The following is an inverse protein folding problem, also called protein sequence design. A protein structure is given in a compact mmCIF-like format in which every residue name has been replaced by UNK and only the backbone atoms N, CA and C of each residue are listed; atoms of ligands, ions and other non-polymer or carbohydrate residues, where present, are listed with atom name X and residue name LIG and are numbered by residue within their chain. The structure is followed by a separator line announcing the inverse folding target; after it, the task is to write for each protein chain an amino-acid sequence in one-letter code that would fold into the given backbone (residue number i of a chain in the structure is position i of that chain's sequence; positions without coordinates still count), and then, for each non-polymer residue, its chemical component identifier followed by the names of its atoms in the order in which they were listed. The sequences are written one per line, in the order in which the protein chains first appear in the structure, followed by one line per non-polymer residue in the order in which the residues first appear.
data_IF_573840863195
#
_entry.id   IF_573840863195
#
_cell.length_a   1.000
_cell.length_b   1.000
_cell.length_c   1.000
_cell.angle_alpha   90.00
_cell.angle_beta   90.00
_cell.angle_gamma   90.00
#
_symmetry.space_group_name_H-M   'P 1'
#
loop_
_entity.id
_entity.type
_entity.pdbx_description
1 polymer ?
#
# COMPACT_ATOMS: atom_id res chain seq x y z
N UNK A 1 -72.71 58.57 -5.17
CA UNK A 1 -73.73 57.45 -5.42
C UNK A 1 -73.12 56.36 -5.33
N UNK A 2 -73.96 55.44 -5.24
CA UNK A 2 -74.08 53.67 -4.40
C UNK A 2 -73.21 53.11 -5.34
N UNK A 3 -72.62 51.98 -4.41
CA UNK A 3 -72.50 50.38 -5.11
C UNK A 3 -71.31 49.92 -5.24
N UNK A 4 -71.14 49.02 -4.06
CA UNK A 4 -71.28 48.20 -3.30
C UNK A 4 -70.64 46.45 -4.05
N UNK A 5 -70.01 45.77 -2.91
CA UNK A 5 -69.60 43.89 -3.34
C UNK A 5 -68.36 44.01 -2.84
N UNK A 6 -68.41 42.94 -1.46
CA UNK A 6 -68.09 42.21 -1.06
C UNK A 6 -67.10 41.69 -1.74
N UNK A 7 -65.97 40.72 -0.67
CA UNK A 7 -65.93 40.22 0.52
C UNK A 7 -65.11 39.27 0.95
N UNK A 8 -63.96 39.40 2.08
CA UNK A 8 -63.46 38.64 2.76
C UNK A 8 -61.82 38.38 2.85
N UNK A 9 -61.39 39.08 3.79
CA UNK A 9 -60.26 37.84 4.31
C UNK A 9 -59.19 37.22 3.43
N UNK A 10 -57.76 37.48 4.34
CA UNK A 10 -56.88 36.66 5.15
C UNK A 10 -55.71 37.19 5.64
N UNK A 11 -55.73 36.66 7.08
CA UNK A 11 -54.77 37.66 7.74
C UNK A 11 -53.21 36.93 7.04
N UNK A 12 -52.14 37.69 7.24
CA UNK A 12 -50.72 37.55 7.05
C UNK A 12 -50.19 37.72 8.16
N UNK A 13 -49.62 37.55 9.04
CA UNK A 13 -48.60 37.43 9.99
C UNK A 13 -47.23 36.56 9.60
N UNK A 14 -46.27 37.74 9.00
CA UNK A 14 -45.04 37.32 8.85
C UNK A 14 -44.25 37.25 9.88
N UNK A 15 -43.49 36.40 10.13
CA UNK A 15 -42.59 36.04 11.42
C UNK A 15 -41.43 35.87 10.44
N UNK A 16 -40.23 36.89 10.67
CA UNK A 16 -38.83 37.32 9.81
C UNK A 16 -37.91 35.91 10.92
N UNK A 17 -37.70 34.94 10.66
CA UNK A 17 -36.90 33.92 11.49
C UNK A 17 -35.67 34.28 10.62
N UNK A 18 -34.93 34.83 11.34
CA UNK A 18 -33.32 35.14 10.96
C UNK A 18 -32.18 33.82 11.11
N UNK A 19 -32.27 32.99 9.56
CA UNK A 19 -31.17 32.31 10.03
C UNK A 19 -29.62 32.55 10.12
N UNK A 20 -29.10 32.79 11.51
CA UNK A 20 -27.63 32.47 11.30
C UNK A 20 -27.04 31.33 10.76
N UNK A 21 -26.32 30.80 9.96
CA UNK A 21 -25.62 30.26 9.12
C UNK A 21 -23.58 29.97 10.07
N UNK A 22 -23.99 29.50 11.07
CA UNK A 22 -23.27 29.21 11.69
C UNK A 22 -22.21 28.04 10.54
N UNK A 23 -21.17 28.08 10.23
CA UNK A 23 -19.97 27.50 9.48
C UNK A 23 -19.39 26.88 10.56
N UNK A 24 -19.42 25.74 11.20
CA UNK A 24 -18.87 24.41 11.82
C UNK A 24 -17.91 24.73 10.90
N UNK A 25 -16.21 25.17 11.66
CA UNK A 25 -15.25 24.83 11.00
C UNK A 25 -14.86 23.05 11.29
N UNK A 26 -15.26 22.15 10.16
CA UNK A 26 -14.47 21.04 10.27
C UNK A 26 -12.94 20.65 10.84
N UNK A 27 -12.70 20.89 11.68
CA UNK A 27 -11.14 20.20 12.14
C UNK A 27 -11.38 18.92 11.57
N UNK A 28 -9.97 19.12 10.39
CA UNK A 28 -10.01 17.68 9.93
C UNK A 28 -8.85 17.70 10.72
N UNK A 29 -8.84 16.77 11.73
CA UNK A 29 -8.12 16.12 12.57
C UNK A 29 -7.35 14.84 11.80
N UNK A 30 -6.02 15.19 11.93
CA UNK A 30 -5.21 14.13 11.26
C UNK A 30 -5.48 12.64 11.30
N UNK A 31 -5.82 11.70 10.45
CA UNK A 31 -6.37 10.25 10.41
C UNK A 31 -5.68 9.51 11.70
N UNK A 32 -6.40 9.42 12.75
CA UNK A 32 -6.19 8.25 13.85
C UNK A 32 -5.54 6.85 13.47
N UNK A 33 -6.11 7.02 12.02
CA UNK A 33 -5.99 5.11 11.53
C UNK A 33 -5.07 4.93 10.39
N UNK A 34 -4.12 4.44 10.59
CA UNK A 34 -3.09 4.07 9.25
C UNK A 34 -3.49 2.50 8.72
N UNK A 35 -4.67 2.17 8.57
CA UNK A 35 -4.98 0.75 8.27
C UNK A 35 -5.01 -0.19 7.59
N UNK A 36 -3.71 0.16 6.56
CA UNK A 36 -3.09 -0.83 5.32
C UNK A 36 -1.53 -0.27 5.26
N UNK A 37 -1.50 -1.53 4.14
CA UNK A 37 0.10 -0.62 3.32
C UNK A 37 -0.49 0.38 2.98
N UNK A 38 0.66 1.77 3.02
CA UNK A 38 0.50 3.40 2.74
C UNK A 38 -0.54 3.83 2.91
N UNK A 39 -1.86 3.41 3.95
CA UNK A 39 -2.64 4.26 4.86
C UNK A 39 -3.75 4.05 4.46
N UNK A 40 -5.30 4.70 4.53
CA UNK A 40 -5.84 5.09 4.26
C UNK A 40 -6.38 5.05 3.22
N UNK A 41 -5.83 5.86 2.49
CA UNK A 41 -5.76 5.75 0.68
C UNK A 41 -5.52 4.83 -0.09
N UNK A 42 -4.21 4.16 0.66
CA UNK A 42 -3.99 2.59 0.00
C UNK A 42 -2.91 3.16 -1.18
N UNK A 43 -2.12 4.64 -0.76
CA UNK A 43 -1.57 5.41 -2.09
C UNK A 43 -0.68 6.31 -1.22
N UNK A 44 -0.72 5.86 0.26
CA UNK A 44 0.93 7.39 0.65
C UNK A 44 0.54 8.04 1.15
N UNK A 45 -0.51 8.83 1.38
CA UNK A 45 -1.34 9.89 1.76
C UNK A 45 -1.50 10.24 3.02
N UNK A 46 -0.97 11.40 3.83
CA UNK A 46 -1.21 11.99 4.99
C UNK A 46 -1.89 13.31 4.89
N UNK A 47 -3.18 13.34 5.54
CA UNK A 47 -2.95 14.99 6.09
C UNK A 47 -2.36 15.27 6.82
N UNK A 48 -1.21 15.33 7.40
CA UNK A 48 -0.48 15.91 9.01
C UNK A 48 0.83 16.48 8.64
N UNK A 49 1.16 17.41 9.67
CA UNK A 49 1.93 18.41 10.05
C UNK A 49 3.01 17.50 10.45
N UNK A 50 3.64 16.90 9.72
CA UNK A 50 4.65 16.08 10.22
C UNK A 50 6.07 16.39 10.25
N UNK A 51 7.06 16.03 11.05
CA UNK A 51 8.18 16.35 11.41
C UNK A 51 9.44 16.44 10.17
N UNK A 52 9.95 17.60 10.06
CA UNK A 52 10.97 18.45 8.39
C UNK A 52 12.36 17.57 9.47
N UNK A 53 12.76 17.93 10.47
CA UNK A 53 14.31 17.13 10.71
C UNK A 53 13.90 16.10 11.79
N UNK A 54 14.37 15.31 11.85
CA UNK A 54 14.85 14.60 12.73
C UNK A 54 16.40 13.82 12.70
N UNK A 55 16.62 12.72 14.12
CA UNK A 55 18.14 12.36 14.45
C UNK A 55 17.74 11.23 15.19
N UNK A 56 18.78 10.21 15.68
CA UNK A 56 19.19 9.76 16.82
C UNK A 56 18.42 10.37 17.82
N UNK A 57 18.89 11.44 18.21
CA UNK A 57 18.39 12.51 19.36
C UNK A 57 17.78 13.93 19.58
N UNK A 58 17.20 13.64 17.92
CA UNK A 58 16.10 15.20 17.88
C UNK A 58 14.41 14.36 17.01
N UNK A 59 13.90 15.03 17.93
CA UNK A 59 12.17 14.83 17.35
C UNK A 59 11.85 12.79 17.73
N UNK A 60 12.61 12.16 18.18
CA UNK A 60 12.43 10.45 18.63
C UNK A 60 11.67 10.39 19.92
N UNK A 61 10.77 10.45 20.12
CA UNK A 61 9.44 10.43 21.26
C UNK A 61 10.23 9.18 21.85
N UNK A 62 9.93 8.14 21.36
CA UNK A 62 10.66 6.78 21.45
C UNK A 62 10.93 5.94 20.64
N UNK A 63 12.15 5.08 20.69
CA UNK A 63 12.85 4.03 20.22
C UNK A 63 12.54 2.42 20.81
N UNK A 64 11.88 1.62 19.71
CA UNK A 64 11.76 0.43 20.64
C UNK A 64 12.41 -0.64 19.63
N UNK A 65 13.51 -1.45 20.32
CA UNK A 65 13.98 -2.68 19.38
C UNK A 65 12.84 -3.80 18.47
N UNK A 66 12.99 -4.06 17.45
CA UNK A 66 11.49 -5.37 17.28
C UNK A 66 12.72 -6.25 16.86
N UNK A 67 12.52 -7.51 17.48
CA UNK A 67 13.22 -8.49 17.29
C UNK A 67 13.23 -9.25 16.02
N UNK A 68 14.16 -10.08 15.22
CA UNK A 68 13.72 -10.81 14.55
C UNK A 68 14.21 -9.90 12.99
N UNK A 69 13.75 -10.55 11.85
CA UNK A 69 14.09 -9.74 10.43
C UNK A 69 12.68 -9.72 9.89
N UNK A 70 12.48 -8.70 9.64
CA UNK A 70 11.09 -8.45 9.21
C UNK A 70 10.60 -6.79 8.23
N UNK A 71 9.88 -6.96 7.04
CA UNK A 71 9.91 -5.48 6.43
C UNK A 71 8.59 -5.43 6.41
N UNK A 72 7.85 -5.61 7.14
CA UNK A 72 6.27 -5.31 7.48
C UNK A 72 6.54 -3.84 7.85
N UNK A 73 5.56 -3.11 7.19
CA UNK A 73 5.47 -1.69 7.46
C UNK A 73 4.27 -1.99 8.52
N UNK A 74 4.22 -0.65 10.01
CA UNK A 74 3.11 -0.64 10.63
C UNK A 74 2.15 -0.29 9.84
N UNK A 75 0.62 -0.67 10.81
CA UNK A 75 -0.56 -0.44 10.63
C UNK A 75 -0.72 0.50 11.95
N UNK A 76 -1.97 1.15 11.89
CA UNK A 76 -2.48 1.76 13.22
C UNK A 76 -3.70 1.79 13.42
N UNK A 77 -4.49 1.46 14.55
CA UNK A 77 -6.15 1.59 14.57
C UNK A 77 -6.13 2.22 16.62
N UNK A 78 -6.12 3.47 16.51
CA UNK A 78 -6.09 3.42 17.85
C UNK A 78 -4.86 4.12 18.16
N UNK A 79 -4.63 3.61 19.17
CA UNK A 79 -3.49 3.60 20.10
C UNK A 79 -2.61 2.06 19.99
N UNK A 80 -2.88 1.17 18.75
CA UNK A 80 -2.20 0.22 18.45
C UNK A 80 -1.50 -0.02 17.38
N UNK A 81 -0.53 -0.13 17.11
CA UNK A 81 0.48 -0.35 16.18
C UNK A 81 0.61 -1.80 16.40
N UNK A 82 0.67 -2.22 14.59
CA UNK A 82 0.20 -3.70 14.17
C UNK A 82 1.89 -4.40 13.42
N UNK A 83 2.52 -5.22 14.25
CA UNK A 83 3.30 -5.64 12.75
C UNK A 83 2.74 -7.28 12.49
N UNK A 84 3.60 -7.18 11.19
CA UNK A 84 4.27 -9.41 11.12
C UNK A 84 5.81 -8.92 11.81
N UNK A 85 5.81 -10.21 11.86
CA UNK A 85 7.20 -10.59 12.24
C UNK A 85 7.65 -11.86 12.07
N UNK A 86 9.01 -12.06 12.09
CA UNK A 86 9.64 -13.59 11.99
C UNK A 86 10.79 -13.51 12.14
N UNK A 87 11.65 -14.55 12.51
CA UNK A 87 13.42 -14.23 12.71
C UNK A 87 13.79 -14.70 11.46
N UNK A 88 15.04 -15.08 11.87
CA UNK A 88 15.45 -14.83 10.31
C UNK A 88 16.25 -16.35 9.49
N UNK A 89 15.64 -17.21 10.54
CA UNK A 89 15.47 -18.52 10.00
C UNK A 89 14.22 -19.08 9.02
N UNK A 90 13.13 -17.75 9.85
CA UNK A 90 11.85 -18.25 9.21
C UNK A 90 10.69 -19.48 9.63
N UNK A 91 11.58 -20.28 10.97
CA UNK A 91 10.30 -20.66 11.13
C UNK A 91 9.47 -20.26 12.19
N UNK A 92 9.39 -18.84 12.68
CA UNK A 92 8.47 -18.78 13.93
C UNK A 92 8.09 -17.40 13.23
N UNK A 93 6.90 -17.45 12.84
CA UNK A 93 6.07 -16.66 12.33
C UNK A 93 4.96 -16.03 13.35
N UNK A 94 4.85 -14.64 13.53
CA UNK A 94 4.50 -13.81 14.64
C UNK A 94 4.08 -12.73 14.41
N UNK A 95 2.70 -11.70 15.25
CA UNK A 95 1.98 -10.61 15.28
C UNK A 95 2.34 -10.05 16.54
N UNK A 96 2.91 -8.91 16.10
CA UNK A 96 3.26 -7.80 17.39
C UNK A 96 2.46 -6.91 17.08
N UNK A 97 1.97 -6.58 18.55
CA UNK A 97 1.47 -4.91 19.16
C UNK A 97 2.25 -4.33 20.08
N UNK A 98 2.32 -3.00 19.43
CA UNK A 98 2.83 -1.95 19.84
C UNK A 98 1.80 -0.69 20.49
N UNK A 99 2.32 -0.36 21.40
CA UNK A 99 1.62 0.77 22.42
C UNK A 99 1.92 1.91 21.51
N UNK A 100 1.24 2.72 20.98
CA UNK A 100 1.71 3.71 19.85
C UNK A 100 2.24 5.12 21.03
N UNK A 101 1.64 5.02 21.97
CA UNK A 101 2.14 6.14 23.04
C UNK A 101 3.23 5.88 23.71
N UNK A 102 3.65 4.36 24.12
CA UNK A 102 5.00 4.28 25.27
C UNK A 102 6.03 3.34 24.46
N UNK A 103 5.28 3.11 23.13
CA UNK A 103 6.25 2.19 22.14
C UNK A 103 6.23 1.14 22.48
N UNK A 104 6.02 0.33 24.15
CA UNK A 104 5.71 -0.76 24.53
C UNK A 104 5.53 -1.89 23.89
N UNK A 105 6.02 -3.09 23.58
CA UNK A 105 5.65 -4.03 23.02
C UNK A 105 4.24 -4.84 24.20
N UNK A 106 3.40 -5.04 23.82
CA UNK A 106 1.89 -5.05 24.58
C UNK A 106 1.33 -6.60 23.73
N UNK A 107 1.89 -7.15 23.03
CA UNK A 107 1.62 -8.53 22.44
C UNK A 107 2.75 -9.00 21.31
N UNK A 108 3.32 -9.99 21.67
CA UNK A 108 4.02 -11.11 20.79
C UNK A 108 3.31 -12.29 20.71
N UNK A 109 2.58 -12.64 19.66
CA UNK A 109 2.19 -14.07 19.18
C UNK A 109 2.70 -14.21 18.40
N UNK A 110 3.17 -15.80 18.59
CA UNK A 110 3.50 -16.51 17.60
C UNK A 110 2.28 -17.05 17.20
N UNK A 111 2.06 -17.07 15.60
CA UNK A 111 1.23 -17.69 14.94
C UNK A 111 1.26 -18.63 13.96
N UNK A 112 2.13 -19.22 14.18
CA UNK A 112 2.88 -20.40 13.01
C UNK A 112 4.53 -20.99 13.73
N UNK A 113 4.49 -22.11 13.72
CA UNK A 113 5.73 -22.94 12.95
C UNK A 113 5.94 -23.50 12.25
N UNK A 114 7.31 -23.10 11.52
CA UNK A 114 7.53 -23.77 10.41
C UNK A 114 8.59 -24.23 10.02
N UNK A 115 8.43 -25.87 10.39
CA UNK A 115 9.84 -26.66 10.16
C UNK A 115 10.51 -27.23 9.41
N UNK A 116 10.05 -26.17 7.87
CA UNK A 116 11.00 -25.97 6.69
C UNK A 116 10.81 -24.92 6.10
N UNK A 117 11.27 -23.84 5.92
CA UNK A 117 10.17 -22.42 5.49
C UNK A 117 11.10 -22.68 4.45
N UNK A 118 10.43 -21.92 3.09
CA UNK A 118 10.98 -21.43 1.85
C UNK A 118 11.90 -20.78 1.59
N UNK A 119 12.50 -20.82 0.62
CA UNK A 119 13.93 -20.13 0.42
C UNK A 119 13.08 -18.34 0.69
N UNK A 120 13.93 -17.65 0.86
CA UNK A 120 13.64 -16.04 1.06
C UNK A 120 14.78 -15.20 1.02
N UNK A 121 14.41 -14.64 -0.40
CA UNK A 121 15.56 -13.55 -0.63
C UNK A 121 16.28 -12.79 -0.22
N UNK A 122 17.27 -11.88 0.17
CA UNK A 122 17.97 -11.24 1.15
C UNK A 122 16.82 -9.76 1.25
N UNK A 123 16.21 -9.48 -0.22
CA UNK A 123 15.48 -8.13 -0.33
C UNK A 123 14.14 -8.42 0.22
N UNK A 124 14.03 -9.60 1.17
CA UNK A 124 12.59 -10.11 1.35
C UNK A 124 12.59 -10.60 2.81
N UNK A 125 11.53 -10.87 3.32
CA UNK A 125 11.10 -11.51 4.70
C UNK A 125 10.30 -12.32 5.00
N UNK A 126 10.00 -13.33 5.42
CA UNK A 126 9.52 -14.29 6.06
C UNK A 126 7.55 -13.47 6.75
N UNK A 127 8.01 -12.26 6.55
CA UNK A 127 7.06 -11.47 7.23
C UNK A 127 7.01 -10.18 6.31
N UNK A 128 7.08 -9.81 5.28
CA UNK A 128 7.35 -8.56 4.32
C UNK A 128 5.78 -8.23 4.41
N UNK A 129 5.12 -8.88 3.75
CA UNK A 129 3.36 -8.75 4.01
C UNK A 129 2.79 -7.83 4.93
N UNK A 130 2.77 -6.41 5.10
CA UNK A 130 2.11 -5.85 6.17
C UNK A 130 0.45 -6.46 6.88
N UNK A 131 0.51 -6.14 7.96
CA UNK A 131 -1.46 -6.46 8.52
C UNK A 131 -1.84 -5.73 7.61
N UNK A 132 -3.44 -5.60 7.59
CA UNK A 132 -4.74 -4.98 7.49
C UNK A 132 -5.52 -4.87 8.61
N UNK A 133 -5.76 -3.78 9.04
CA UNK A 133 -6.36 -3.63 10.03
C UNK A 133 -8.06 -3.31 10.68
N UNK A 134 -8.70 -3.37 11.01
CA UNK A 134 -9.95 -2.48 11.23
C UNK A 134 -10.74 -2.57 12.75
N UNK A 135 -11.55 -1.84 12.85
CA UNK A 135 -12.37 -1.94 14.71
C UNK A 135 -12.33 -3.79 14.94
N UNK A 136 -11.70 -3.65 16.02
CA UNK A 136 -11.45 -5.18 16.96
C UNK A 136 -10.92 -6.09 16.19
N UNK A 137 -10.18 -6.03 14.86
CA UNK A 137 -9.87 -6.97 13.61
C UNK A 137 -8.30 -6.77 13.33
N UNK A 138 -7.49 -7.85 13.63
CA UNK A 138 -6.19 -7.67 12.43
C UNK A 138 -6.14 -8.29 11.48
N UNK A 139 -5.72 -8.09 10.61
CA UNK A 139 -5.72 -9.66 9.44
C UNK A 139 -3.92 -9.39 9.14
N UNK A 140 -3.70 -10.90 8.77
CA UNK A 140 -2.25 -11.15 8.22
C UNK A 140 -1.90 -12.44 7.31
N UNK A 141 -0.92 -12.42 6.27
CA UNK A 141 -0.63 -13.47 6.16
C UNK A 141 0.71 -13.41 6.35
N UNK A 142 1.36 -14.47 5.83
CA UNK A 142 2.79 -15.06 5.75
C UNK A 142 3.36 -15.79 4.46
N UNK A 143 2.03 -15.47 3.39
CA UNK A 143 2.05 -16.10 2.13
C UNK A 143 1.07 -17.60 2.41
N UNK A 144 2.11 -18.69 1.60
CA UNK A 144 1.77 -19.77 1.86
C UNK A 144 1.45 -20.68 3.49
N UNK A 145 2.63 -20.20 4.44
CA UNK A 145 2.31 -20.98 5.30
C UNK A 145 1.47 -20.20 6.15
N UNK A 146 0.79 -19.16 6.51
CA UNK A 146 -0.48 -18.75 7.08
C UNK A 146 -1.34 -17.69 6.56
N UNK A 147 -2.45 -17.58 6.85
CA UNK A 147 -3.36 -16.59 6.17
C UNK A 147 -4.28 -16.40 7.81
N UNK A 148 -4.52 -15.45 8.31
CA UNK A 148 -5.38 -15.51 9.37
C UNK A 148 -5.94 -14.24 10.03
N UNK A 149 -7.31 -13.91 11.10
CA UNK A 149 -7.40 -12.66 11.39
C UNK A 149 -7.53 -13.25 13.01
N UNK A 150 -6.81 -12.20 13.68
CA UNK A 150 -7.12 -12.38 14.93
C UNK A 150 -7.86 -10.91 15.53
N UNK A 151 -8.38 -10.90 16.67
CA UNK A 151 -9.27 -10.62 17.76
C UNK A 151 -7.65 -9.13 18.24
N UNK A 152 -8.37 -7.99 17.59
CA UNK A 152 -7.44 -6.65 18.16
C UNK A 152 -7.40 -6.71 19.73
N UNK A 153 -8.33 -7.14 20.59
CA UNK A 153 -8.09 -6.78 21.89
C UNK A 153 -7.30 -8.11 22.86
N UNK A 154 -7.46 -9.09 22.34
CA UNK A 154 -7.06 -10.14 23.29
C UNK A 154 -5.89 -11.03 22.27
N UNK A 155 -5.57 -10.75 20.76
CA UNK A 155 -4.31 -11.39 19.67
C UNK A 155 -5.02 -12.89 20.17
N UNK A 156 -6.40 -13.21 20.21
CA UNK A 156 -6.57 -14.88 20.14
C UNK A 156 -6.95 -14.50 18.34
N UNK A 157 -6.51 -15.92 17.93
CA UNK A 157 -6.70 -16.24 16.14
C UNK A 157 -8.21 -16.47 16.01
N UNK A 158 -9.16 -16.01 15.19
CA UNK A 158 -10.12 -15.98 15.18
C UNK A 158 -11.14 -17.08 13.99
N UNK A 159 -10.11 -17.20 12.76
CA UNK A 159 -9.72 -18.01 12.17
C UNK A 159 -8.39 -17.99 11.10
N UNK A 160 -8.10 -19.41 10.70
CA UNK A 160 -7.15 -19.35 10.27
C UNK A 160 -7.00 -20.06 9.03
N UNK A 161 -6.37 -19.92 7.79
CA UNK A 161 -5.83 -21.05 6.54
C UNK A 161 -4.27 -20.97 6.14
N UNK A 162 -3.96 -22.25 6.26
CA UNK A 162 -3.10 -23.02 6.08
C UNK A 162 -2.73 -23.92 4.82
N UNK A 163 -3.73 -23.83 4.24
CA UNK A 163 -4.19 -24.87 3.05
C UNK A 163 -3.30 -23.97 1.20
N UNK A 164 -3.09 -22.86 1.73
CA UNK A 164 -2.96 -21.66 0.71
C UNK A 164 -1.69 -22.32 0.13
N UNK A 165 -1.79 -23.54 -1.14
CA UNK A 165 0.14 -23.60 -1.54
C UNK A 165 0.01 -22.29 -2.54
N UNK A 166 1.34 -22.06 -2.70
CA UNK A 166 1.94 -21.17 -3.73
C UNK A 166 3.76 -21.16 -2.98
N UNK A 167 4.69 -21.61 -3.93
CA UNK A 167 6.18 -21.31 -4.33
C UNK A 167 6.54 -19.99 -4.21
N UNK A 168 6.49 -19.13 -3.39
CA UNK A 168 6.57 -17.60 -3.43
C UNK A 168 8.09 -17.52 -4.03
N UNK A 169 8.89 -18.48 -4.25
CA UNK A 169 10.43 -18.43 -5.32
C UNK A 169 11.43 -17.78 -4.28
N UNK A 170 11.13 -16.04 -4.03
CA UNK A 170 11.99 -15.30 -3.12
C UNK A 170 11.12 -14.72 -1.94
N UNK A 171 10.08 -15.76 -0.78
CA UNK A 171 9.01 -14.89 -0.13
C UNK A 171 7.97 -14.59 -0.54
N UNK A 172 7.11 -14.24 0.25
CA UNK A 172 5.46 -13.27 0.14
C UNK A 172 6.22 -12.09 0.13
N UNK A 173 5.15 -11.25 -0.33
CA UNK A 173 5.46 -9.35 -0.61
C UNK A 173 4.54 -8.97 -0.22
N UNK A 174 2.97 -9.61 -1.31
CA UNK A 174 1.51 -8.91 -1.19
C UNK A 174 1.12 -8.88 -0.06
N UNK A 175 0.66 -7.42 0.78
CA UNK A 175 -0.34 -7.33 1.54
C UNK A 175 -1.73 -7.78 1.63
N UNK A 176 -2.16 -8.30 1.98
CA UNK A 176 -3.68 -8.07 1.66
C UNK A 176 -4.10 -6.85 2.20
N UNK A 177 -5.45 -6.90 1.30
CA UNK A 177 -6.45 -5.54 1.16
C UNK A 177 -8.17 -6.27 1.96
N UNK A 178 -8.47 -5.37 2.40
CA UNK A 178 -10.07 -5.19 2.25
C UNK A 178 -10.65 -4.09 1.48
N UNK A 179 -11.88 -5.08 1.13
CA UNK A 179 -13.07 -4.49 0.27
C UNK A 179 -14.24 -4.86 1.08
N UNK A 180 -15.44 -4.01 1.50
CA UNK A 180 -16.03 -4.54 2.02
C UNK A 180 -16.43 -5.57 3.22
N UNK A 181 -16.22 -7.24 2.74
CA UNK A 181 -16.43 -8.07 3.64
C UNK A 181 -15.62 -8.87 3.42
N UNK A 182 -14.96 -8.76 2.05
CA UNK A 182 -12.99 -9.37 1.50
C UNK A 182 -12.06 -8.99 2.18
N UNK A 183 -11.44 -10.23 1.99
CA UNK A 183 -9.83 -9.68 2.38
C UNK A 183 -9.08 -10.68 1.33
N UNK A 184 -8.61 -9.65 0.26
CA UNK A 184 -8.22 -9.63 -0.73
C UNK A 184 -6.35 -9.95 -1.16
N UNK A 185 -6.26 -10.90 -1.60
CA UNK A 185 -4.83 -11.35 -1.48
C UNK A 185 -4.04 -12.06 -2.81
N UNK A 186 -2.92 -11.47 -3.29
CA UNK A 186 -2.06 -12.32 -4.74
C UNK A 186 -1.60 -13.31 -3.99
N UNK A 187 -1.24 -14.48 -4.44
CA UNK A 187 0.15 -15.51 -4.51
C UNK A 187 0.02 -15.81 -6.05
N UNK A 188 1.05 -15.00 -6.52
CA UNK A 188 1.85 -15.19 -7.96
C UNK A 188 3.22 -15.43 -7.56
N UNK A 189 3.43 -17.50 -7.44
CA UNK A 189 4.47 -17.77 -6.99
C UNK A 189 5.06 -18.23 -8.65
N UNK A 190 6.01 -19.30 -8.56
CA UNK A 190 6.71 -19.77 -9.41
C UNK A 190 5.96 -21.20 -9.70
N UNK A 191 5.00 -21.81 -9.16
CA UNK A 191 3.87 -23.08 -9.28
C UNK A 191 3.04 -22.56 -9.61
N UNK A 192 2.31 -21.71 -8.66
CA UNK A 192 0.48 -20.80 -9.06
C UNK A 192 0.76 -19.72 -8.92
N UNK A 193 -0.28 -19.01 -9.91
CA UNK A 193 -0.36 -17.83 -9.89
C UNK A 193 -2.27 -17.38 -9.66
N UNK A 194 -3.05 -16.93 -8.74
CA UNK A 194 -3.73 -16.63 -8.37
C UNK A 194 -3.77 -15.55 -7.94
N UNK A 195 -5.42 -14.56 -8.27
CA UNK A 195 -6.08 -13.99 -7.14
C UNK A 195 -7.07 -14.54 -5.97
N UNK A 196 -6.87 -14.05 -5.11
CA UNK A 196 -8.05 -14.47 -4.48
C UNK A 196 -9.26 -13.76 -3.15
N UNK A 197 -10.11 -14.09 -2.81
CA UNK A 197 -10.46 -13.08 -1.95
C UNK A 197 -11.74 -14.34 -0.88
N UNK A 198 -11.12 -13.67 0.69
CA UNK A 198 -11.87 -14.70 1.92
C UNK A 198 -13.19 -13.70 2.21
N UNK A 199 -14.04 -14.30 2.96
CA UNK A 199 -14.99 -13.47 3.74
C UNK A 199 -13.91 -12.82 5.07
N UNK A 200 -14.34 -11.99 5.19
CA UNK A 200 -13.05 -11.54 6.00
C UNK A 200 -13.66 -12.08 7.37
N UNK A 201 -14.73 -12.61 7.71
CA UNK A 201 -15.47 -12.73 9.61
C UNK A 201 -14.88 -13.98 9.51
N UNK A 202 -14.94 -15.21 8.73
CA UNK A 202 -14.74 -16.75 8.63
C UNK A 202 -13.37 -17.25 7.73
N UNK A 203 -12.84 -16.23 6.81
CA UNK A 203 -11.61 -17.02 6.49
C UNK A 203 -12.18 -17.80 5.26
N UNK A 204 -13.29 -18.26 4.63
CA UNK A 204 -13.58 -19.38 3.79
C UNK A 204 -13.65 -18.52 2.42
N UNK A 205 -13.22 -19.38 1.21
CA UNK A 205 -12.43 -18.41 0.09
C UNK A 205 -14.21 -18.20 -0.71
N UNK A 206 -14.56 -16.70 -1.12
CA UNK A 206 -15.52 -16.91 -1.40
C UNK A 206 -15.18 -16.59 -3.09
N UNK A 207 -13.80 -16.28 -4.00
CA UNK A 207 -13.73 -16.97 -4.83
C UNK A 207 -11.88 -16.84 -5.23
N UNK A 208 -11.58 -17.67 -6.11
CA UNK A 208 -10.52 -17.64 -6.57
C UNK A 208 -10.28 -17.71 -8.26
N UNK A 209 -8.96 -16.66 -9.00
CA UNK A 209 -9.27 -16.59 -10.06
C UNK A 209 -7.61 -16.89 -10.49
N UNK A 210 -7.17 -17.61 -11.36
CA UNK A 210 -5.99 -18.15 -11.85
C UNK A 210 -5.63 -17.28 -13.20
N UNK A 211 -4.59 -16.95 -13.07
CA UNK A 211 -3.96 -15.59 -14.14
C UNK A 211 -4.06 -16.31 -15.35
N UNK A 212 -4.61 -15.24 -16.19
CA UNK A 212 -4.77 -15.59 -17.67
C UNK A 212 -4.13 -15.67 -18.45
N UNK A 213 -2.77 -14.76 -18.33
CA UNK A 213 -1.75 -14.81 -19.17
C UNK A 213 -1.25 -16.04 -19.77
N UNK A 214 -0.94 -15.81 -20.88
CA UNK A 214 0.52 -17.22 -21.41
C UNK A 214 1.46 -16.35 -21.19
N UNK A 215 2.22 -16.93 -20.21
CA UNK A 215 3.74 -16.91 -20.18
C UNK A 215 5.13 -17.28 -20.81
N UNK A 216 4.32 -18.16 -21.76
CA UNK A 216 5.20 -18.46 -23.24
C UNK A 216 6.68 -18.98 -22.51
N UNK A 217 6.46 -19.63 -21.75
CA UNK A 217 7.75 -20.09 -21.30
C UNK A 217 7.93 -21.78 -20.76
N UNK A 218 7.12 -22.73 -21.72
CA UNK A 218 7.21 -23.81 -21.36
C UNK A 218 8.42 -24.45 -22.09
N UNK A 219 9.49 -25.21 -21.31
CA UNK A 219 10.23 -26.06 -22.23
C UNK A 219 9.81 -27.16 -22.45
N UNK A 220 10.24 -27.21 -23.90
CA UNK A 220 9.37 -28.22 -24.94
C UNK A 220 9.77 -29.57 -24.58
N UNK A 221 11.10 -29.45 -23.73
CA UNK A 221 11.67 -31.12 -23.47
C UNK A 221 11.41 -31.47 -22.38
N UNK A 222 11.19 -30.84 -21.31
CA UNK A 222 10.69 -31.14 -19.58
C UNK A 222 9.11 -31.24 -19.14
N UNK A 223 8.57 -30.67 -20.60
CA UNK A 223 7.04 -29.69 -19.97
C UNK A 223 7.07 -29.06 -18.65
N UNK A 224 7.90 -28.04 -18.44
CA UNK A 224 7.88 -27.35 -17.40
C UNK A 224 7.99 -26.00 -17.64
N UNK A 225 8.01 -24.86 -16.49
CA UNK A 225 8.27 -23.50 -17.00
C UNK A 225 9.88 -23.80 -16.98
N UNK A 226 10.27 -22.56 -17.74
CA UNK A 226 12.09 -22.29 -17.82
C UNK A 226 12.21 -21.68 -16.34
N UNK A 227 13.54 -21.68 -16.39
CA UNK A 227 13.78 -20.74 -15.00
C UNK A 227 13.24 -21.25 -13.36
N UNK A 228 12.64 -22.53 -13.78
CA UNK A 228 12.01 -22.36 -12.82
C UNK A 228 10.48 -21.47 -12.27
N UNK A 229 9.92 -21.15 -13.07
CA UNK A 229 9.00 -20.07 -12.96
C UNK A 229 8.81 -18.94 -12.70
N UNK A 230 10.70 -18.48 -12.43
CA UNK A 230 11.26 -17.29 -12.04
C UNK A 230 10.52 -16.24 -12.36
N UNK A 231 10.10 -16.55 -13.60
CA UNK A 231 9.09 -15.24 -14.80
C UNK A 231 7.85 -15.25 -14.15
N UNK A 232 6.92 -15.86 -13.60
CA UNK A 232 5.25 -16.16 -13.27
C UNK A 232 5.27 -15.29 -12.02
N UNK A 233 5.97 -14.93 -10.95
CA UNK A 233 6.36 -14.54 -9.74
C UNK A 233 5.58 -13.53 -9.87
N UNK A 234 5.19 -12.68 -8.88
CA UNK A 234 4.74 -11.50 -8.49
C UNK A 234 5.07 -11.75 -7.11
N UNK A 235 4.91 -9.79 -6.44
CA UNK A 235 4.66 -9.49 -4.96
C UNK A 235 3.94 -8.60 -4.56
N UNK A 236 3.59 -7.75 -5.44
CA UNK A 236 2.79 -6.29 -5.22
C UNK A 236 1.24 -6.49 -5.25
N UNK A 237 1.05 -5.27 -4.07
CA UNK A 237 -0.38 -5.58 -3.30
C UNK A 237 -1.53 -4.69 -4.06
N UNK A 238 -2.32 -5.53 -4.05
CA UNK A 238 -3.45 -4.63 -5.25
C UNK A 238 -3.97 -3.24 -4.76
N UNK A 239 -4.51 -2.27 -5.54
CA UNK A 239 -5.32 -1.41 -4.98
C UNK A 239 -6.61 -1.82 -6.09
N UNK A 240 -8.09 -1.25 -4.83
CA UNK A 240 -9.13 -0.77 -5.53
C UNK A 240 -9.60 0.79 -5.94
N UNK A 241 -9.79 0.41 -7.50
CA UNK A 241 -10.04 2.07 -7.87
C UNK A 241 -11.68 2.09 -8.56
N UNK A 242 -11.97 3.28 -8.59
CA UNK A 242 -13.47 3.68 -9.51
C UNK A 242 -12.76 3.64 -10.99
N UNK A 243 -14.01 3.47 -11.52
CA UNK A 243 -13.97 3.33 -13.32
C UNK A 243 -15.31 3.32 -13.31
N UNK A 244 -15.68 4.35 -14.28
CA UNK A 244 -17.15 4.78 -14.66
C UNK A 244 -18.66 4.18 -13.68
N UNK A 245 -17.98 4.68 -12.69
CA UNK A 245 -18.72 4.68 -11.33
C UNK A 245 -18.89 3.10 -10.98
N UNK A 246 -17.90 2.48 -11.28
CA UNK A 246 -17.78 0.83 -10.41
C UNK A 246 -16.56 0.83 -10.15
N UNK A 247 -16.42 -0.23 -9.10
CA UNK A 247 -14.97 -0.66 -8.50
C UNK A 247 -14.53 -1.61 -8.84
N UNK A 248 -12.85 -1.57 -9.13
CA UNK A 248 -12.22 -2.58 -10.21
C UNK A 248 -10.90 -3.06 -9.36
N UNK A 249 -10.67 -4.06 -9.12
CA UNK A 249 -9.48 -4.67 -8.41
C UNK A 249 -8.31 -4.22 -9.27
N UNK A 250 -7.10 -3.49 -9.37
CA UNK A 250 -5.84 -3.69 -9.98
C UNK A 250 -5.07 -4.28 -9.10
N UNK A 251 -4.58 -5.32 -10.12
CA UNK A 251 -3.49 -6.18 -9.78
C UNK A 251 -2.52 -6.20 -10.91
N UNK A 252 -1.26 -6.07 -10.15
CA UNK A 252 -0.03 -6.32 -11.00
C UNK A 252 0.52 -7.47 -11.07
N UNK A 253 0.17 -8.55 -11.63
CA UNK A 253 0.65 -9.75 -11.92
C UNK A 253 2.14 -9.67 -12.37
N UNK A 254 2.93 -10.92 -12.62
CA UNK A 254 4.09 -11.02 -13.90
C UNK A 254 3.24 -10.67 -15.18
N UNK A 255 4.53 -10.02 -15.87
CA UNK A 255 3.76 -10.06 -17.71
C UNK A 255 3.02 -9.15 -17.69
N UNK A 256 2.10 -8.38 -16.63
CA UNK A 256 0.58 -8.34 -17.40
C UNK A 256 -0.02 -7.15 -15.88
N UNK A 257 -0.67 -6.21 -15.85
CA UNK A 257 -1.36 -5.86 -15.37
C UNK A 257 -2.30 -6.11 -15.33
N UNK A 258 -3.68 -6.35 -14.43
CA UNK A 258 -5.00 -6.91 -14.77
C UNK A 258 -6.10 -5.91 -14.29
N UNK A 259 -7.23 -5.48 -14.38
CA UNK A 259 -8.34 -5.37 -13.42
C UNK A 259 -9.06 -6.78 -13.24
N UNK A 260 -9.87 -6.65 -12.24
CA UNK A 260 -11.18 -8.03 -11.60
C UNK A 260 -11.94 -6.93 -11.36
N UNK A 261 -13.17 -7.48 -11.28
CA UNK A 261 -14.42 -7.54 -10.82
C UNK A 261 -14.37 -8.08 -8.94
N UNK A 262 -14.11 -6.50 -7.96
CA UNK A 262 -13.46 -7.09 -6.49
C UNK A 262 -14.41 -8.07 -5.90
N UNK A 263 -15.94 -7.89 -6.08
CA UNK A 263 -16.71 -8.51 -5.63
C UNK A 263 -16.49 -10.34 -5.95
N UNK A 264 -16.39 -11.05 -7.22
CA UNK A 264 -16.23 -12.17 -7.89
C UNK A 264 -15.35 -12.92 -8.36
N UNK A 265 -14.07 -11.91 -8.26
CA UNK A 265 -13.10 -12.25 -8.90
C UNK A 265 -12.67 -12.30 -10.57
N UNK A 266 -13.52 -11.55 -11.26
CA UNK A 266 -14.13 -11.87 -12.82
C UNK A 266 -13.20 -10.68 -13.44
N UNK A 267 -12.11 -11.43 -14.26
CA UNK A 267 -11.36 -10.85 -15.02
C UNK A 267 -11.98 -9.87 -15.63
N UNK A 268 -12.09 -8.71 -15.85
CA UNK A 268 -12.39 -7.48 -16.83
C UNK A 268 -11.88 -7.29 -18.22
N UNK A 269 -10.35 -6.51 -17.36
CA UNK A 269 -9.17 -6.58 -18.74
C UNK A 269 -8.21 -6.55 -18.13
N UNK A 270 -6.70 -6.80 -19.08
CA UNK A 270 -5.41 -6.65 -18.51
C UNK A 270 -4.51 -6.55 -19.61
N UNK A 271 -3.99 -6.08 -19.26
CA UNK A 271 -2.67 -5.11 -20.27
C UNK A 271 -1.58 -5.95 -19.95
N UNK A 272 -0.82 -6.56 -21.25
CA UNK A 272 0.39 -7.77 -21.42
C UNK A 272 1.71 -6.98 -21.47
N UNK A 273 2.65 -7.56 -20.92
CA UNK A 273 3.91 -6.77 -21.67
C UNK A 273 4.72 -8.65 -21.28
N UNK A 274 4.54 -9.30 -22.55
CA UNK A 274 5.23 -10.40 -22.33
C UNK A 274 6.89 -10.23 -22.60
N UNK A 275 7.48 -11.37 -21.91
CA UNK A 275 8.87 -11.22 -21.21
C UNK A 275 9.57 -10.09 -19.95
N UNK A 276 8.63 -9.21 -19.58
CA UNK A 276 8.39 -9.00 -18.68
C UNK A 276 8.55 -9.84 -16.85
N UNK A 277 9.47 -9.24 -16.43
CA UNK A 277 9.69 -9.99 -14.93
C UNK A 277 8.62 -9.38 -13.89
N UNK A 278 8.87 -9.67 -12.64
CA UNK A 278 7.93 -9.70 -11.70
C UNK A 278 7.67 -8.23 -10.97
N UNK A 279 6.91 -8.01 -11.07
CA UNK A 279 6.59 -6.43 -10.66
C UNK A 279 6.73 -6.76 -9.19
N UNK A 280 7.04 -5.51 -7.94
CA UNK A 280 6.22 -5.53 -6.47
C UNK A 280 6.33 -4.39 -5.92
N UNK A 281 5.91 -3.07 -6.73
CA UNK A 281 5.31 -1.48 -6.48
C UNK A 281 4.13 -2.31 -6.55
N UNK A 282 3.34 -1.41 -5.46
CA UNK A 282 1.96 -0.39 -5.78
C UNK A 282 1.30 -0.17 -6.79
N UNK A 283 0.51 -0.07 -7.80
CA UNK A 283 -0.03 0.72 -8.57
C UNK A 283 -0.51 1.77 -7.67
N UNK A 284 -0.85 3.08 -8.37
CA UNK A 284 -1.49 4.13 -8.11
C UNK A 284 -2.20 4.65 -9.03
N UNK A 285 -3.44 5.53 -8.47
CA UNK A 285 -4.45 6.27 -9.44
C UNK A 285 -4.79 7.31 -9.42
N UNK A 286 -5.39 7.76 -10.18
CA UNK A 286 -6.07 9.04 -10.32
C UNK A 286 -5.90 9.91 -11.76
N UNK A 287 -6.74 10.58 -11.76
CA UNK A 287 -7.34 10.94 -13.31
C UNK A 287 -7.40 10.03 -14.51
N UNK A 288 -8.18 9.53 -13.57
CA UNK A 288 -8.71 8.14 -14.81
C UNK A 288 -7.76 7.32 -14.83
N UNK A 289 -6.48 7.39 -14.80
CA UNK A 289 -5.61 6.49 -15.02
C UNK A 289 -4.95 5.81 -13.58
N UNK A 290 -4.30 4.80 -14.23
CA UNK A 290 -3.46 3.89 -13.25
C UNK A 290 -2.46 3.59 -13.59
N UNK A 291 -1.50 3.83 -12.83
CA UNK A 291 0.14 4.29 -12.84
C UNK A 291 0.59 2.93 -12.38
N UNK A 292 1.32 2.31 -13.12
CA UNK A 292 2.08 0.50 -12.90
C UNK A 292 3.48 0.69 -12.92
N UNK A 293 4.38 0.06 -12.21
CA UNK A 293 5.55 -0.32 -12.87
C UNK A 293 5.74 -1.51 -13.50
N UNK A 294 5.58 -2.25 -14.55
CA UNK A 294 5.92 -3.39 -14.86
C UNK A 294 7.30 -3.35 -15.65
N UNK A 295 7.43 -4.69 -15.20
CA UNK A 295 8.60 -5.59 -15.82
C UNK A 295 9.97 -5.26 -14.76
N UNK A 296 11.41 -6.07 -14.81
CA UNK A 296 12.52 -6.15 -14.43
C UNK A 296 13.30 -4.62 -14.83
N UNK A 297 13.48 -4.74 -15.81
CA UNK A 297 14.00 -3.02 -16.15
C UNK A 297 13.11 -2.04 -16.14
N UNK A 298 11.85 -2.28 -15.52
CA UNK A 298 11.06 -1.61 -15.08
C UNK A 298 10.65 -0.47 -15.83
N UNK A 299 9.45 0.00 -16.47
CA UNK A 299 8.88 0.34 -17.03
C UNK A 299 7.53 1.51 -16.59
N UNK A 300 7.28 2.09 -16.48
CA UNK A 300 5.98 2.97 -15.63
C UNK A 300 5.06 3.00 -16.82
N UNK A 301 3.87 2.39 -16.69
CA UNK A 301 2.72 2.07 -17.46
C UNK A 301 1.64 3.20 -16.86
N UNK A 302 0.78 4.24 -17.85
CA UNK A 302 -0.21 4.51 -17.42
C UNK A 302 -1.38 3.98 -18.35
N UNK A 303 -2.52 3.30 -17.52
CA UNK A 303 -3.46 2.74 -18.49
C UNK A 303 -5.03 3.27 -17.82
N UNK A 304 -5.85 3.57 -18.39
CA UNK A 304 -7.13 3.26 -18.50
C UNK A 304 -8.07 2.46 -17.59
N UNK A 305 -8.70 2.41 -17.13
CA UNK A 305 -9.03 1.50 -15.91
C UNK A 305 -9.99 0.67 -16.51
N UNK A 306 -10.95 1.46 -17.63
CA UNK A 306 -12.20 0.79 -17.93
C UNK A 306 -12.38 0.01 -19.11
N UNK A 307 -11.31 -0.42 -19.52
CA UNK A 307 -11.57 -1.52 -20.64
C UNK A 307 -11.92 -2.77 -20.25
N UNK A 308 -12.02 -3.77 -21.36
CA UNK A 308 -12.26 -4.80 -21.86
C UNK A 308 -11.43 -5.74 -22.70
N UNK A 309 -10.99 -7.21 -21.66
CA UNK A 309 -10.46 -8.03 -22.65
C UNK A 309 -8.73 -7.63 -22.59
N UNK A 310 -7.96 -8.30 -23.47
CA UNK A 310 -6.37 -7.51 -23.57
C UNK A 310 -6.71 -6.00 -24.48
N UNK A 311 -5.83 -5.36 -23.02
CA UNK A 311 -6.03 -3.58 -23.47
C UNK A 311 -4.87 -3.24 -23.41
N UNK A 312 -3.76 -3.94 -23.71
CA UNK A 312 -2.36 -3.18 -24.25
C UNK A 312 -2.28 -2.19 -25.60
N UNK A 313 -3.07 -2.70 -26.33
CA UNK A 313 -2.93 -1.54 -27.44
C UNK A 313 -3.67 -0.88 -27.28
N UNK A 314 -4.67 -0.78 -26.62
CA UNK A 314 -6.15 0.40 -26.53
C UNK A 314 -6.08 1.01 -25.29
N UNK A 315 -5.71 0.49 -24.38
CA UNK A 315 -5.94 1.50 -22.74
C UNK A 315 -4.65 1.94 -22.59
N UNK A 316 -3.87 1.75 -22.87
CA UNK A 316 -1.98 2.30 -22.53
C UNK A 316 -1.99 3.61 -22.57
N UNK A 317 -2.46 4.16 -22.04
CA UNK A 317 -2.22 6.41 -22.22
C UNK A 317 -0.81 6.26 -22.58
N UNK A 318 0.31 6.10 -21.60
CA UNK A 318 1.59 6.44 -22.01
C UNK A 318 2.39 5.40 -21.33
N UNK A 319 3.32 5.54 -21.70
CA UNK A 319 4.78 4.46 -21.06
C UNK A 319 5.78 5.46 -20.35
N UNK A 320 6.70 5.19 -19.99
CA UNK A 320 7.55 5.69 -19.58
C UNK A 320 9.22 5.11 -19.13
N UNK A 321 9.62 4.53 -20.12
CA UNK A 321 10.67 3.55 -20.18
C UNK A 321 12.15 3.59 -19.58
N UNK A 322 11.77 4.10 -18.64
CA UNK A 322 13.37 4.83 -17.90
C UNK A 322 13.59 4.46 -16.35
N UNK A 323 13.99 3.40 -15.92
CA UNK A 323 14.57 3.53 -14.60
C UNK A 323 13.29 3.02 -13.60
N UNK A 324 12.10 2.68 -13.96
CA UNK A 324 10.80 2.64 -13.55
C UNK A 324 11.45 1.81 -12.26
N UNK A 325 10.26 2.17 -10.58
CA UNK A 325 10.63 1.90 -9.48
C UNK A 325 10.57 0.31 -9.49
N UNK A 326 11.14 -0.32 -8.85
CA UNK A 326 11.34 -1.90 -9.33
C UNK A 326 10.05 -2.20 -7.70
N UNK A 327 10.75 -1.91 -6.73
CA UNK A 327 10.17 -1.81 -4.99
C UNK A 327 9.38 -0.99 -4.34
N UNK A 328 9.68 0.48 -4.33
CA UNK A 328 8.97 1.52 -4.24
C UNK A 328 7.59 1.81 -4.81
N UNK A 329 6.69 1.81 -4.31
CA UNK A 329 5.74 2.54 -4.88
C UNK A 329 5.68 3.76 -5.42
N UNK A 330 5.10 4.28 -6.69
CA UNK A 330 4.75 5.52 -7.18
C UNK A 330 4.36 6.10 -6.51
N UNK A 331 3.80 7.75 -6.59
CA UNK A 331 3.17 8.84 -5.53
C UNK A 331 2.57 9.56 -6.37
N UNK A 332 1.69 9.97 -6.72
CA UNK A 332 0.64 10.50 -7.33
C UNK A 332 -0.24 12.13 -6.26
N UNK A 333 1.10 13.02 -6.43
CA UNK A 333 0.25 14.86 -5.89
C UNK A 333 0.12 15.90 -6.76
N UNK A 334 -1.28 16.13 -6.92
CA UNK A 334 -1.76 16.71 -8.25
C UNK A 334 -1.82 15.90 -9.39
N UNK A 335 -1.37 16.67 -10.14
CA UNK A 335 -0.72 16.65 -11.63
C UNK A 335 0.55 15.92 -11.60
N UNK A 336 1.33 15.62 -10.43
CA UNK A 336 2.73 15.23 -10.81
C UNK A 336 2.69 13.50 -10.29
N UNK A 337 3.33 13.13 -11.06
CA UNK A 337 3.87 11.56 -10.65
C UNK A 337 5.10 11.40 -10.23
N UNK A 338 5.62 10.90 -8.83
CA UNK A 338 6.87 11.33 -8.74
C UNK A 338 7.44 9.01 -8.19
N UNK A 339 8.61 9.25 -8.97
CA UNK A 339 8.83 8.14 -8.68
C UNK A 339 10.06 8.08 -7.72
N UNK A 340 10.56 6.97 -7.52
CA UNK A 340 12.26 6.43 -6.37
C UNK A 340 12.62 5.49 -6.98
N UNK A 341 13.38 5.35 -8.12
CA UNK A 341 14.16 4.11 -8.18
C UNK A 341 15.19 3.11 -7.03
N UNK A 342 14.71 2.29 -7.20
CA UNK A 342 15.72 1.39 -6.18
C UNK A 342 17.80 1.58 -5.76
N UNK A 343 17.78 2.32 -6.96
CA UNK A 343 19.35 2.38 -7.34
C UNK A 343 19.19 4.55 -7.13
N UNK A 344 18.03 4.65 -6.50
CA UNK A 344 18.09 6.41 -6.01
C UNK A 344 18.14 7.59 -6.33
N UNK A 345 17.61 7.14 -8.10
CA UNK A 345 17.07 8.09 -8.88
C UNK A 345 15.63 8.59 -8.88
N UNK A 346 15.39 9.68 -8.58
CA UNK A 346 14.14 9.90 -8.09
C UNK A 346 13.19 10.82 -9.51
N UNK A 347 12.73 10.63 -10.11
CA UNK A 347 12.19 11.60 -11.10
C UNK A 347 10.80 12.34 -10.59
N UNK A 348 10.19 13.08 -11.39
CA UNK A 348 8.93 13.63 -11.76
C UNK A 348 8.40 13.97 -12.91
N UNK A 349 6.89 13.05 -13.39
CA UNK A 349 6.78 13.42 -14.19
C UNK A 349 5.29 13.96 -14.44
N UNK A 350 4.89 14.79 -15.18
CA UNK A 350 3.54 15.08 -15.48
C UNK A 350 2.45 14.14 -15.45
N UNK A 351 1.42 13.56 -14.78
CA UNK A 351 0.63 12.41 -14.73
C UNK A 351 -0.05 11.98 -15.60
N UNK A 352 -0.70 13.26 -16.55
CA UNK A 352 -1.47 13.08 -17.75
C UNK A 352 -0.61 12.31 -19.04
N UNK A 353 0.88 12.78 -18.76
CA UNK A 353 1.46 13.01 -20.32
C UNK A 353 2.96 11.57 -19.79
N UNK A 354 2.95 11.77 -18.73
CA UNK A 354 4.43 10.90 -18.51
C UNK A 354 5.56 11.45 -19.23
N UNK A 355 5.25 13.24 -19.25
CA UNK A 355 6.29 13.77 -19.40
C UNK A 355 7.31 14.29 -18.10
N UNK A 356 8.54 13.74 -18.43
CA UNK A 356 9.64 13.98 -17.43
C UNK A 356 9.47 15.78 -16.91
N UNK A 357 9.68 15.47 -15.36
CA UNK A 357 9.14 17.40 -15.26
C UNK A 357 11.32 17.95 -14.73
N UNK A 358 11.28 16.96 -14.00
CA UNK A 358 12.44 16.51 -13.65
C UNK A 358 13.15 15.28 -13.02
N UNK A 359 14.30 14.98 -13.06
CA UNK A 359 15.18 13.58 -13.06
C UNK A 359 16.48 14.23 -11.95
N UNK A 360 16.53 13.08 -10.84
CA UNK A 360 17.49 13.53 -9.54
C UNK A 360 17.95 12.15 -9.20
N UNK A 361 19.31 12.29 -9.01
CA UNK A 361 19.97 11.09 -7.99
C UNK A 361 19.98 11.63 -6.40
N UNK A 362 19.43 11.16 -5.68
CA UNK A 362 19.50 11.56 -4.30
C UNK A 362 20.81 9.97 -3.46
N UNK A 363 20.90 9.12 -4.02
CA UNK A 363 21.90 8.29 -3.91
C UNK A 363 21.40 7.42 -2.92
N UNK A 364 21.73 6.15 -2.68
CA UNK A 364 21.57 5.05 -1.65
C UNK A 364 20.23 4.35 -1.94
N UNK A 365 20.00 3.35 -1.64
CA UNK A 365 19.39 2.58 -2.49
C UNK A 365 17.84 2.38 -1.67
N UNK A 366 16.47 2.25 -2.04
CA UNK A 366 15.22 2.33 -1.78
C UNK A 366 14.48 0.86 -2.04
N UNK A 367 14.16 0.78 -0.78
CA UNK A 367 12.93 -0.75 -0.89
C UNK A 367 11.64 -0.12 0.03
N UNK A 368 11.49 0.94 0.85
CA UNK A 368 10.66 1.50 1.75
C UNK A 368 10.08 2.41 0.44
N UNK A 369 8.45 2.59 0.24
CA UNK A 369 7.43 3.30 -0.45
C UNK A 369 7.62 4.66 -0.16
N UNK A 370 7.46 5.84 -0.76
CA UNK A 370 7.72 7.26 -0.48
C UNK A 370 6.09 7.45 0.32
N UNK A 371 5.76 8.76 0.81
CA UNK A 371 5.19 9.29 1.47
C UNK A 371 4.73 10.32 1.34
N UNK A 372 3.64 11.22 1.44
CA UNK A 372 3.27 12.32 0.63
C UNK A 372 2.46 12.87 2.16
N UNK A 373 2.66 14.12 2.78
CA UNK A 373 2.10 14.93 3.49
C UNK A 373 2.10 16.35 3.28
N UNK A 374 1.36 17.13 3.29
CA UNK A 374 0.99 18.93 2.94
C UNK A 374 1.97 18.99 2.09
N UNK A 375 2.57 18.85 1.28
CA UNK A 375 3.38 19.49 0.21
C UNK A 375 4.69 18.81 0.33
N UNK A 376 4.62 17.84 1.27
CA UNK A 376 6.17 17.43 1.32
C UNK A 376 6.46 15.72 1.41
N UNK A 377 7.45 15.44 0.79
CA UNK A 377 7.52 13.76 0.18
C UNK A 377 8.85 12.96 0.70
N UNK A 378 8.63 12.31 1.60
CA UNK A 378 9.47 11.53 2.62
C UNK A 378 9.72 10.30 1.51
N UNK A 379 11.23 10.13 0.91
CA UNK A 379 12.02 8.99 0.76
C UNK A 379 12.53 8.81 1.66
N UNK A 380 12.62 7.15 1.76
CA UNK A 380 13.81 6.57 3.21
C UNK A 380 13.95 5.41 2.33
N UNK A 381 15.77 5.23 2.49
CA UNK A 381 16.51 4.98 2.05
C UNK A 381 17.11 3.28 2.82
N UNK A 382 18.32 2.45 2.48
CA UNK A 382 17.94 1.03 3.34
C UNK A 382 18.83 1.32 4.58
N UNK A 383 19.83 2.50 4.25
CA UNK A 383 21.00 3.11 5.25
C UNK A 383 20.28 3.82 6.31
N UNK A 384 19.55 4.17 6.35
CA UNK A 384 18.82 5.03 7.62
C UNK A 384 18.37 6.59 6.89
N UNK A 385 19.04 6.90 5.72
CA UNK A 385 19.09 8.58 5.42
C UNK A 385 17.03 8.35 4.80
N UNK A 386 16.72 9.45 5.12
CA UNK A 386 15.32 9.86 4.46
C UNK A 386 16.02 11.46 4.19
N UNK A 387 15.43 11.60 2.80
CA UNK A 387 15.18 13.03 2.01
C UNK A 387 14.00 13.13 1.96
N UNK A 388 13.26 14.72 2.26
CA UNK A 388 12.43 15.48 2.21
C UNK A 388 12.94 16.45 1.43
N UNK A 389 11.41 16.28 0.25
CA UNK A 389 11.18 16.94 -0.96
C UNK A 389 10.17 17.64 -1.35
N UNK A 390 10.24 18.55 -1.74
CA UNK A 390 8.98 19.46 -1.74
C UNK A 390 8.31 18.88 -2.79
N UNK A 391 7.30 18.49 -2.98
CA UNK A 391 6.01 18.07 -3.89
C UNK A 391 5.94 19.09 -4.71
N UNK A 392 6.49 19.22 -6.04
CA UNK A 392 6.63 20.50 -7.01
C UNK A 392 7.03 19.91 -8.32
N UNK A 393 6.94 20.46 -9.51
CA UNK A 393 7.19 20.17 -10.40
C UNK A 393 8.89 21.00 -11.13
N UNK A 394 9.73 21.17 -9.68
CA UNK A 394 11.07 21.41 -9.70
C UNK A 394 11.45 20.71 -8.83
N UNK A 395 12.26 19.87 -8.47
CA UNK A 395 13.53 19.38 -7.43
C UNK A 395 13.69 20.45 -6.62
N UNK A 396 13.26 20.17 -5.64
CA UNK A 396 14.27 21.12 -3.84
C UNK A 396 14.09 19.96 -2.94
N UNK A 397 15.29 19.78 -2.54
CA UNK A 397 15.32 19.13 -1.15
C UNK A 397 15.12 20.39 0.19
N UNK A 398 14.10 19.33 0.97
CA UNK A 398 13.66 20.37 2.08
C UNK A 398 14.54 19.91 3.47
N UNK A 399 14.44 18.79 3.36
CA UNK A 399 15.96 18.59 4.46
C UNK A 399 16.45 16.66 4.09
N UNK A 400 17.11 16.35 5.08
CA UNK A 400 17.72 14.83 5.04
C UNK A 400 18.23 14.48 6.32
N UNK A 401 17.37 13.41 6.88
CA UNK A 401 17.44 13.02 7.94
C UNK A 401 18.25 11.86 8.55
N UNK A 402 18.76 11.09 9.22
CA UNK A 402 19.59 9.90 9.27
C UNK A 402 18.91 9.02 10.66
N UNK A 403 18.62 7.49 10.59
CA UNK A 403 18.40 7.36 11.90
C UNK A 403 19.18 5.62 11.36
N UNK A 404 19.58 5.10 12.36
CA UNK A 404 20.49 3.95 12.50
C UNK A 404 19.42 2.50 11.55
N UNK A 405 19.91 1.40 11.16
CA UNK A 405 19.71 0.67 10.70
C UNK A 405 18.51 0.61 9.11
N UNK A 406 18.64 1.38 8.90
CA UNK A 406 17.87 1.63 7.75
C UNK A 406 16.33 1.21 7.70
N UNK A 407 16.10 1.57 6.01
CA UNK A 407 14.40 0.72 6.00
C UNK A 407 14.11 0.24 4.74
N UNK A 408 13.70 -0.75 5.06
CA UNK A 408 12.48 -1.82 4.06
C UNK A 408 11.00 -1.68 4.04
N UNK A 409 10.84 -1.33 5.50
CA UNK A 409 9.28 -1.01 5.75
C UNK A 409 9.07 0.24 5.15
N UNK A 410 7.78 0.68 4.35
CA UNK A 410 7.26 2.00 4.56
C UNK A 410 6.85 2.61 5.94
N UNK A 411 6.59 3.77 6.10
CA UNK A 411 6.36 4.78 6.90
C UNK A 411 4.56 4.75 7.41
N UNK A 412 3.90 4.87 8.79
CA UNK A 412 3.38 5.33 9.13
C UNK A 412 2.79 6.06 9.64
N UNK A 413 1.67 6.89 9.54
CA UNK A 413 1.45 8.44 10.33
C UNK A 413 -0.16 8.00 11.28
N UNK A 414 0.11 8.83 12.60
CA UNK A 414 -1.21 9.40 12.87
C UNK A 414 -0.82 10.06 13.81
N UNK A 415 -2.16 11.15 13.59
CA UNK A 415 -1.53 12.05 14.45
C UNK A 415 -0.67 13.44 13.22
N UNK A 416 0.11 13.84 14.40
CA UNK A 416 1.09 14.40 13.62
C UNK A 416 3.02 13.79 13.67
N UNK A 417 2.48 12.17 13.98
CA UNK A 417 3.49 11.37 14.11
C UNK A 417 3.92 10.26 12.83
N UNK A 418 4.93 10.36 12.53
CA UNK A 418 5.49 9.45 11.86
C UNK A 418 6.32 8.16 12.55
N UNK A 419 5.41 6.86 12.26
CA UNK A 419 5.96 6.07 12.73
C UNK A 419 7.49 5.15 12.49
N UNK A 420 8.14 4.76 12.19
CA UNK A 420 9.39 4.36 11.35
C UNK A 420 9.59 3.09 11.95
N UNK A 421 9.58 2.05 10.98
CA UNK A 421 10.29 0.52 11.62
C UNK A 421 11.33 0.69 10.39
N UNK A 422 12.77 0.84 10.96
CA UNK A 422 14.05 0.36 11.10
C UNK A 422 14.37 -1.08 10.57
N UNK A 423 15.24 -1.89 9.97
CA UNK A 423 15.42 -3.23 10.08
C UNK A 423 15.78 -3.79 11.59
N UNK A 424 15.66 -2.72 12.34
CA UNK A 424 15.94 -3.60 13.92
C UNK A 424 15.28 -2.70 14.70
N UNK A 425 14.10 -1.58 14.96
CA UNK A 425 13.49 -1.02 15.48
C UNK A 425 12.15 -0.33 15.11
N UNK A 426 11.17 -0.06 15.98
CA UNK A 426 10.39 1.18 15.46
C UNK A 426 10.62 2.53 16.50
N UNK A 427 10.45 3.42 15.68
CA UNK A 427 10.25 4.70 16.46
C UNK A 427 9.21 5.50 15.39
N UNK A 428 8.87 6.49 16.85
CA UNK A 428 7.95 7.16 16.85
C UNK A 428 8.57 9.00 16.47
N UNK A 429 8.42 9.25 15.39
CA UNK A 429 9.33 10.61 15.27
C UNK A 429 7.69 11.73 15.20
N UNK A 430 8.14 12.82 15.94
CA UNK A 430 7.06 13.66 16.17
C UNK A 430 7.62 14.83 16.71
N UNK A 431 7.51 15.59 15.81
CA UNK A 431 7.94 17.34 16.77
C UNK A 431 7.49 17.91 17.82
N UNK A 432 7.93 18.64 18.43
CA UNK A 432 7.06 19.55 19.68
C UNK A 432 6.26 20.32 19.59
N UNK A 433 5.24 19.89 20.41
CA UNK A 433 3.95 21.20 19.79
C UNK A 433 4.81 22.76 19.79
N UNK A 434 4.48 23.38 19.52
CA UNK A 434 4.41 24.58 19.42
C UNK A 434 3.90 25.41 20.60
N UNK A 435 4.90 25.90 21.86
CA UNK A 435 4.11 26.33 23.03
C UNK A 435 3.80 27.76 22.51
#
# INVERSE_FOLDING_TARGET
MRNAGKRIASIRWAITLGWAIALAAMATGAEEHWTSFRGPTDQGHADADLPLRWSENENVVWKTPIPGKAWSSPVIWGDRIWLTNAFEEGTQLSVLCVDKNTGKIVLSKQVRFVPGPQYCHPFNSYASPSPVVEEGRVYVTFGSPFTGCLDAKTGKVLWERTDLVCNHFRGAGSSPILYKDLLILHFDGSDFQYVMAFDKHTGKTVWKTTRSVDYQDIDPQTQRPKTDGDYRKAFSTPLIVEAQGKPVLISLGSMCLYGYEPETGKELWRAESPGSHSGSARPVAGHGLVFSPIGYTAELWAVRPDGHGVVTATHVAWRYEREAPRRASPLLVGDWLFDIGSDGVAACLDAKTGKELWKQRLGGNFSASPLHARGRIYCFDEKGKTTVLQAAPKFTTLAVNTLEDGFMASPAVSGNALYLRTKTALYRIEAPKPR
#
